data_IF_889447240606
#
_entry.id   IF_889447240606
#
_cell.length_a   1.000
_cell.length_b   1.000
_cell.length_c   1.000
_cell.angle_alpha   90.00
_cell.angle_beta   90.00
_cell.angle_gamma   90.00
#
_symmetry.space_group_name_H-M   'P 1'
#
loop_
_entity.id
_entity.type
_entity.pdbx_description
1 polymer ?
#
# COMPACT_ATOMS: atom_id res chain seq x y z
N UNK A 1 19.16 6.42 -10.18
CA UNK A 1 17.53 5.89 -10.22
C UNK A 1 17.04 5.60 -9.17
N UNK A 2 17.03 4.80 -8.06
CA UNK A 2 16.46 4.69 -7.52
C UNK A 2 15.98 5.82 -6.57
N UNK A 3 16.04 7.34 -6.98
CA UNK A 3 15.12 8.20 -6.41
C UNK A 3 14.64 8.56 -7.35
N UNK A 4 14.65 8.16 -8.77
CA UNK A 4 13.63 8.67 -9.25
C UNK A 4 12.36 7.97 -9.51
N UNK A 5 12.87 6.36 -9.41
CA UNK A 5 11.73 5.64 -9.14
C UNK A 5 10.97 5.54 -7.77
N UNK A 6 11.59 6.13 -6.73
CA UNK A 6 10.79 6.25 -5.08
C UNK A 6 10.33 8.08 -5.24
N UNK A 7 10.40 8.77 -5.90
CA UNK A 7 9.71 9.80 -6.31
C UNK A 7 8.46 9.55 -7.34
N UNK A 8 9.04 9.03 -8.45
CA UNK A 8 7.96 8.55 -9.16
C UNK A 8 6.77 7.69 -8.75
N UNK A 9 7.22 6.59 -7.86
CA UNK A 9 6.09 5.69 -7.01
C UNK A 9 5.33 6.55 -5.99
N UNK A 10 5.77 7.55 -4.95
CA UNK A 10 4.84 8.39 -4.00
C UNK A 10 3.96 9.26 -5.29
N UNK A 11 4.48 9.53 -5.98
CA UNK A 11 3.78 10.57 -7.20
C UNK A 11 2.41 9.81 -7.52
N UNK A 12 2.34 8.80 -7.67
CA UNK A 12 1.30 7.63 -7.98
C UNK A 12 0.77 7.41 -6.91
N UNK A 13 0.97 7.48 -5.85
CA UNK A 13 0.85 6.92 -4.93
C UNK A 13 -0.27 7.90 -4.19
N UNK A 14 -0.03 9.22 -3.90
CA UNK A 14 -0.70 10.52 -3.47
C UNK A 14 -1.66 11.41 -4.34
N UNK A 15 -1.60 10.70 -5.72
CA UNK A 15 -2.38 11.10 -6.74
C UNK A 15 -3.76 11.76 -6.74
N UNK A 16 -4.21 13.11 -6.13
CA UNK A 16 -5.39 13.28 -6.35
C UNK A 16 -5.80 13.15 -5.02
N UNK A 17 -5.20 12.78 -3.61
CA UNK A 17 -5.61 12.80 -2.77
C UNK A 17 -5.37 13.74 -1.70
N UNK A 18 -6.35 14.11 -0.69
CA UNK A 18 -6.24 15.17 0.18
C UNK A 18 -5.75 15.17 1.45
N UNK A 19 -4.77 15.27 1.70
CA UNK A 19 -4.08 14.81 2.76
C UNK A 19 -4.68 15.20 4.55
N UNK A 20 -5.98 15.70 4.11
CA UNK A 20 -6.93 16.50 5.10
C UNK A 20 -7.74 15.63 5.49
N UNK A 21 -8.30 14.19 4.79
CA UNK A 21 -9.38 13.39 4.95
C UNK A 21 -8.65 12.43 5.84
N UNK A 22 -9.72 11.85 6.58
CA UNK A 22 -9.56 10.57 7.42
C UNK A 22 -7.77 9.59 6.90
N UNK A 23 -7.35 8.73 7.89
CA UNK A 23 -7.00 7.98 7.39
C UNK A 23 -6.75 6.51 6.79
N UNK A 24 -8.45 6.25 6.80
CA UNK A 24 -9.46 5.43 6.33
C UNK A 24 -9.46 5.60 4.99
N UNK A 25 -10.09 6.40 4.71
CA UNK A 25 -9.84 6.81 3.55
C UNK A 25 -8.82 7.31 2.51
N UNK A 26 -7.95 8.08 3.04
CA UNK A 26 -6.48 7.96 2.31
C UNK A 26 -5.88 6.69 1.89
N UNK A 27 -6.10 5.62 2.77
CA UNK A 27 -5.52 4.37 2.53
C UNK A 27 -6.57 3.63 1.45
N UNK A 28 -7.63 4.00 1.34
CA UNK A 28 -8.31 3.12 0.53
C UNK A 28 -7.85 4.11 -1.13
N UNK A 29 -7.71 5.36 -1.23
CA UNK A 29 -7.17 6.01 -2.24
C UNK A 29 -5.87 5.40 -2.79
N UNK A 30 -5.26 5.59 -1.60
CA UNK A 30 -3.34 4.95 -1.78
C UNK A 30 -3.21 3.36 -2.18
N UNK A 31 -4.50 2.89 -1.66
CA UNK A 31 -4.57 1.47 -2.46
C UNK A 31 -5.49 1.41 -3.83
N UNK A 32 -6.15 2.38 -4.02
CA UNK A 32 -6.45 2.36 -5.55
C UNK A 32 -5.43 2.70 -6.35
N UNK A 33 -4.64 4.00 -5.98
CA UNK A 33 -3.59 4.34 -6.71
C UNK A 33 -2.12 3.40 -7.09
N UNK A 34 -2.02 2.37 -5.58
CA UNK A 34 -0.89 1.28 -6.33
C UNK A 34 -1.28 0.30 -7.08
N UNK A 35 -2.41 0.25 -7.02
CA UNK A 35 -3.08 -1.31 -7.73
C UNK A 35 -3.07 -0.59 -9.25
N UNK A 36 -3.47 0.59 -10.01
CA UNK A 36 -3.18 1.12 -10.76
C UNK A 36 -2.12 1.31 -11.12
N UNK A 37 -1.10 1.94 -10.52
CA UNK A 37 0.65 1.83 -10.66
C UNK A 37 0.72 0.36 -10.97
N UNK A 38 0.48 -0.56 -10.22
CA UNK A 38 0.74 -2.28 -11.04
C UNK A 38 0.54 -2.34 -12.16
N UNK A 39 -0.75 -1.95 -12.44
CA UNK A 39 -1.33 -2.19 -14.14
C UNK A 39 -0.63 -1.14 -15.16
N UNK A 40 -0.53 -0.19 -14.50
CA UNK A 40 -0.02 0.72 -15.48
C UNK A 40 1.49 1.07 -15.84
N UNK A 41 2.13 0.28 -14.92
CA UNK A 41 3.65 0.03 -14.63
C UNK A 41 4.00 -1.05 -14.20
N UNK A 42 3.74 -2.19 -14.99
CA UNK A 42 3.75 -3.25 -14.39
C UNK A 42 5.20 -3.84 -14.30
N UNK A 43 5.88 -3.48 -15.16
CA UNK A 43 7.14 -3.99 -15.33
C UNK A 43 8.17 -3.36 -14.07
N UNK A 44 8.17 -2.09 -13.62
CA UNK A 44 8.26 -1.41 -12.38
C UNK A 44 8.11 -2.05 -10.82
N UNK A 45 6.66 -2.10 -11.10
CA UNK A 45 5.90 -2.97 -10.20
C UNK A 45 6.52 -4.19 -9.88
N UNK A 46 6.79 -5.21 -10.16
CA UNK A 46 7.51 -6.42 -10.78
C UNK A 46 9.29 -6.54 -10.25
N UNK A 47 9.70 -5.36 -10.37
CA UNK A 47 11.10 -5.30 -10.31
C UNK A 47 11.00 -4.43 -8.89
N UNK A 48 10.46 -3.56 -8.22
CA UNK A 48 10.45 -3.02 -7.44
C UNK A 48 9.79 -3.65 -5.83
N UNK A 49 8.37 -4.67 -6.61
CA UNK A 49 7.89 -5.51 -4.88
C UNK A 49 8.01 -6.72 -5.54
N UNK A 50 8.47 -7.45 -6.37
CA UNK A 50 8.25 -8.96 -6.64
C UNK A 50 9.78 -9.43 -6.58
N UNK A 51 10.21 -8.69 -7.74
CA UNK A 51 11.89 -9.49 -8.23
C UNK A 51 12.80 -9.20 -7.07
N UNK A 52 13.02 -7.84 -6.69
CA UNK A 52 14.56 -7.52 -5.81
C UNK A 52 13.96 -6.63 -4.66
N UNK A 53 13.23 -7.08 -4.00
CA UNK A 53 12.57 -6.17 -2.70
C UNK A 53 13.60 -5.71 -1.90
N UNK A 54 14.31 -6.89 -1.60
CA UNK A 54 15.62 -7.03 -0.68
C UNK A 54 16.23 -6.24 -1.20
N UNK A 55 16.80 -5.33 -1.88
CA UNK A 55 17.69 -4.59 -2.58
C UNK A 55 16.98 -3.27 -1.47
N UNK A 56 15.96 -2.82 -0.84
CA UNK A 56 15.55 -1.76 -0.37
C UNK A 56 14.52 -2.08 0.53
N UNK A 57 14.17 -3.28 1.38
CA UNK A 57 13.56 -3.68 2.44
C UNK A 57 14.02 -4.79 3.01
N UNK A 58 13.34 -4.44 4.03
CA UNK A 58 13.97 -5.51 5.26
C UNK A 58 12.91 -6.31 5.98
N UNK A 59 12.51 -6.75 6.29
CA UNK A 59 11.26 -7.54 7.15
C UNK A 59 11.66 -8.29 8.23
N UNK A 60 11.53 -7.91 9.03
CA UNK A 60 11.53 -8.93 10.51
C UNK A 60 9.88 -9.11 11.59
N UNK A 61 10.29 -9.95 12.58
CA UNK A 61 8.75 -9.68 13.10
C UNK A 61 8.74 -8.79 14.21
N UNK A 62 9.43 -7.80 14.49
CA UNK A 62 9.41 -6.95 15.79
C UNK A 62 9.39 -5.26 14.78
N UNK A 63 9.62 -4.99 13.37
CA UNK A 63 9.77 -4.33 12.57
C UNK A 63 10.59 -4.66 11.43
N UNK A 64 9.77 -3.20 10.15
CA UNK A 64 9.80 -3.48 9.03
C UNK A 64 10.50 -2.13 8.60
N UNK A 65 12.02 -2.55 7.75
CA UNK A 65 12.71 -1.54 7.85
C UNK A 65 12.73 -1.31 5.91
N UNK A 66 12.65 0.14 5.61
CA UNK A 66 12.82 0.46 4.25
C UNK A 66 13.47 1.70 4.07
N UNK A 67 14.58 0.87 2.41
CA UNK A 67 15.60 2.09 2.47
C UNK A 67 14.98 3.90 2.19
N UNK A 68 15.35 4.53 2.91
CA UNK A 68 15.22 6.09 2.70
C UNK A 68 15.01 6.57 1.30
N UNK A 69 15.55 6.01 0.55
CA UNK A 69 15.04 6.29 -0.28
C UNK A 69 13.58 5.95 -1.04
N UNK A 70 12.74 4.73 -0.68
CA UNK A 70 11.60 5.04 -0.90
C UNK A 70 10.28 5.57 -0.12
N UNK A 71 10.29 6.81 -0.55
CA UNK A 71 9.54 7.84 0.24
C UNK A 71 8.05 7.92 0.11
N UNK A 72 7.63 6.14 -0.75
CA UNK A 72 6.13 6.38 -1.01
C UNK A 72 6.11 5.22 0.22
N UNK A 73 7.14 4.90 0.77
CA UNK A 73 6.45 3.66 2.06
C UNK A 73 6.69 5.19 3.36
N UNK A 74 7.16 5.86 3.29
CA UNK A 74 7.48 6.70 4.32
C UNK A 74 6.16 7.08 4.66
N UNK A 75 5.20 7.77 3.58
CA UNK A 75 4.12 8.25 3.51
C UNK A 75 3.07 7.45 3.64
N UNK A 76 3.22 5.90 3.07
CA UNK A 76 1.76 5.03 3.78
C UNK A 76 2.16 4.61 4.95
N UNK A 77 3.44 4.93 5.80
CA UNK A 77 3.41 4.39 7.15
C UNK A 77 3.09 5.22 7.82
N UNK A 78 3.51 6.70 7.64
CA UNK A 78 2.58 7.85 8.28
C UNK A 78 1.18 7.55 8.28
N UNK A 79 0.76 7.50 7.09
CA UNK A 79 -1.06 7.34 7.37
C UNK A 79 -1.03 6.13 8.10
N UNK A 80 -0.94 5.07 7.78
CA UNK A 80 -0.88 3.40 8.82
C UNK A 80 -1.45 3.47 10.67
N UNK A 81 0.00 4.55 10.42
CA UNK A 81 0.17 4.76 12.22
C UNK A 81 -1.20 5.88 12.47
N UNK A 82 -1.30 6.87 11.51
CA UNK A 82 -2.92 7.38 11.93
C UNK A 82 -4.18 6.74 11.89
N UNK A 83 -4.00 5.80 11.08
CA UNK A 83 -5.49 4.56 11.03
C UNK A 83 -5.56 4.07 12.55
N UNK A 84 -4.39 3.69 12.97
CA UNK A 84 -3.89 2.76 14.06
C UNK A 84 -4.46 3.86 15.61
N UNK A 85 -4.05 5.34 15.06
CA UNK A 85 -4.34 5.49 16.31
C UNK A 85 -6.13 6.52 16.45
N UNK A 86 -6.94 7.07 14.90
CA UNK A 86 -7.82 7.15 14.91
C UNK A 86 -9.17 5.88 14.86
N UNK A 87 -8.34 4.61 14.83
CA UNK A 87 -9.24 3.38 15.26
C UNK A 87 -9.30 2.89 15.98
N UNK A 88 -8.32 3.43 17.16
CA UNK A 88 -7.63 2.61 18.27
C UNK A 88 -7.47 0.48 17.85
N UNK A 89 -6.58 0.90 16.60
CA UNK A 89 -5.85 -0.29 17.10
C UNK A 89 -5.27 -1.50 17.35
N UNK A 90 -5.56 -1.95 18.10
CA UNK A 90 -4.37 -3.63 18.86
C UNK A 90 -3.38 -3.54 18.50
N UNK A 91 -2.97 -3.84 17.35
CA UNK A 91 -1.50 -4.64 16.37
C UNK A 91 -0.68 -3.74 17.08
N UNK A 92 0.65 -4.01 17.12
CA UNK A 92 1.58 -3.13 17.05
C UNK A 92 2.07 -3.12 15.41
N UNK A 93 2.27 -1.07 15.60
CA UNK A 93 2.82 -0.64 14.45
C UNK A 93 3.45 -1.51 13.59
N UNK A 94 4.43 -2.19 13.87
CA UNK A 94 4.93 -3.35 12.91
C UNK A 94 4.16 -4.58 11.82
N UNK A 95 3.50 -4.60 13.06
CA UNK A 95 2.75 -5.44 12.27
C UNK A 95 0.91 -5.07 11.47
N UNK A 96 0.85 -3.71 11.78
CA UNK A 96 -0.01 -2.95 10.56
C UNK A 96 0.13 -2.67 9.40
N UNK A 97 1.52 -2.44 9.30
CA UNK A 97 2.69 -2.40 8.08
C UNK A 97 2.55 -3.51 7.66
N UNK A 98 2.93 -4.69 7.93
CA UNK A 98 2.95 -5.82 7.31
C UNK A 98 1.42 -6.31 6.91
N UNK A 99 0.90 -6.02 7.83
CA UNK A 99 -0.57 -6.92 7.22
C UNK A 99 -1.69 -5.75 6.06
N UNK A 100 -1.23 -4.34 6.63
CA UNK A 100 -1.96 -3.31 5.10
C UNK A 100 -1.23 -4.09 3.92
N UNK A 101 0.26 -3.89 4.06
CA UNK A 101 1.04 -3.67 3.10
C UNK A 101 1.11 -5.59 2.04
N UNK A 102 0.88 -5.92 2.89
CA UNK A 102 0.76 -7.76 2.20
C UNK A 102 -0.48 -7.68 1.37
N UNK A 103 -1.33 -7.42 1.85
CA UNK A 103 -2.78 -6.73 1.13
C UNK A 103 -2.81 -6.56 0.14
N UNK A 104 -2.24 -5.07 0.37
CA UNK A 104 -2.36 -4.28 -1.29
C UNK A 104 -1.63 -4.61 -1.98
N UNK A 105 -0.18 -5.59 -1.54
CA UNK A 105 0.23 -5.87 -2.92
C UNK A 105 0.14 -7.04 -3.22
N UNK A 106 -0.51 -7.96 -2.32
CA UNK A 106 -1.02 -9.07 -3.29
C UNK A 106 -2.48 -9.07 -4.15
N UNK A 107 -2.99 -8.13 -3.70
CA UNK A 107 -4.41 -7.62 -4.25
C UNK A 107 -3.58 -6.86 -5.69
N UNK A 108 -2.69 -5.95 -5.90
CA UNK A 108 -2.35 -5.47 -6.98
C UNK A 108 -1.37 -6.91 -7.84
N UNK A 109 -0.83 -8.01 -7.30
CA UNK A 109 -0.25 -8.83 -7.98
C UNK A 109 -1.74 -9.19 -9.16
N UNK A 110 -2.51 -9.84 -8.12
CA UNK A 110 -3.85 -10.32 -8.30
C UNK A 110 -4.28 -9.37 -10.04
N UNK A 111 -4.62 -8.42 -9.69
CA UNK A 111 -5.11 -7.70 -10.65
C UNK A 111 -4.56 -7.01 -11.66
N UNK A 112 -3.05 -6.92 -11.37
CA UNK A 112 -2.78 -6.55 -13.06
C UNK A 112 -1.81 -7.76 -13.63
N UNK A 113 -2.25 -9.05 -13.33
CA UNK A 113 -2.02 -10.52 -14.14
C UNK A 113 -3.29 -10.49 -14.71
N UNK A 114 -3.08 -11.83 -15.69
CA UNK A 114 -4.24 -11.95 -16.36
C UNK A 114 -5.30 -12.17 -15.96
N UNK A 115 -5.37 -13.16 -14.89
CA UNK A 115 -6.37 -13.30 -13.34
C UNK A 115 -7.04 -12.43 -13.20
N UNK A 116 -7.25 -11.12 -13.15
CA UNK A 116 -7.68 -9.67 -12.83
C UNK A 116 -7.98 -9.18 -13.81
N UNK A 117 -7.85 -9.54 -15.14
CA UNK A 117 -7.88 -9.09 -16.56
C UNK A 117 -9.75 -7.95 -16.24
N UNK A 118 -10.55 -8.81 -15.85
CA UNK A 118 -12.11 -8.15 -15.64
C UNK A 118 -12.39 -7.45 -14.57
N UNK A 119 -11.25 -7.70 -13.49
CA UNK A 119 -11.40 -6.72 -12.50
C UNK A 119 -11.23 -5.04 -12.53
N UNK A 120 -12.19 -4.40 -12.32
CA UNK A 120 -11.83 -2.67 -12.64
C UNK A 120 -12.33 -1.91 -11.65
N UNK A 121 -12.04 -0.90 -11.71
CA UNK A 121 -11.37 0.15 -10.99
C UNK A 121 -12.39 0.18 -9.72
N UNK A 122 -13.79 0.22 -9.74
CA UNK A 122 -14.82 0.26 -9.01
C UNK A 122 -14.44 -1.09 -8.07
N UNK A 123 -14.52 -2.13 -8.44
CA UNK A 123 -14.12 -3.71 -8.10
C UNK A 123 -13.27 -3.54 -7.39
N UNK A 124 -12.14 -2.50 -7.79
CA UNK A 124 -10.49 -2.37 -6.97
C UNK A 124 -10.99 -1.72 -5.44
N UNK A 125 -11.72 -0.49 -5.62
CA UNK A 125 -12.01 0.29 -4.70
C UNK A 125 -12.76 -0.67 -3.57
N UNK A 126 -13.75 -1.11 -3.87
CA UNK A 126 -14.73 -1.74 -2.93
C UNK A 126 -14.03 -2.97 -2.08
N UNK A 127 -13.02 -3.76 -3.00
CA UNK A 127 -12.34 -4.63 -2.47
C UNK A 127 -11.36 -4.24 -1.29
N UNK A 128 -10.56 -3.06 -1.91
CA UNK A 128 -9.95 -2.47 -0.63
C UNK A 128 -10.90 -2.07 0.49
N UNK A 129 -11.58 -1.03 0.68
CA UNK A 129 -12.85 -0.58 1.17
C UNK A 129 -13.34 -1.85 2.20
N UNK A 130 -13.68 -3.16 1.66
CA UNK A 130 -14.31 -3.87 2.15
C UNK A 130 -12.94 -4.82 3.16
N UNK A 131 -11.96 -4.40 2.93
CA UNK A 131 -10.68 -5.45 3.32
C UNK A 131 -10.38 -4.29 4.82
N UNK A 132 -10.08 -3.33 4.65
CA UNK A 132 -10.20 -2.36 5.65
C UNK A 132 -10.84 -2.51 6.51
N UNK A 133 -12.22 -2.37 6.45
CA UNK A 133 -13.78 -2.43 7.18
C UNK A 133 -13.21 -3.46 7.81
N UNK A 134 -12.73 -4.92 7.27
CA UNK A 134 -13.02 -6.01 8.27
C UNK A 134 -11.72 -5.82 9.43
N UNK A 135 -10.56 -5.34 8.67
CA UNK A 135 -9.06 -5.23 9.22
C UNK A 135 -9.70 -4.34 10.66
N UNK A 136 -10.36 -3.13 10.74
CA UNK A 136 -10.53 -2.41 11.53
C UNK A 136 -11.42 -2.67 12.59
N UNK A 137 -12.43 -3.64 12.28
CA UNK A 137 -13.55 -4.37 13.16
C UNK A 137 -12.69 -5.74 13.88
N UNK A 138 -11.76 -6.43 12.74
CA UNK A 138 -11.21 -7.38 13.96
C UNK A 138 -10.22 -7.15 14.61
N UNK A 139 -9.82 -5.86 14.45
CA UNK A 139 -8.36 -5.40 15.53
C UNK A 139 -8.63 -4.57 16.29
N UNK A 140 -9.83 -4.07 16.60
CA UNK A 140 -10.43 -2.50 17.15
C UNK A 140 -10.13 -3.51 18.67
#
# INVERSE_FOLDING_TARGET
VMEHLSMFFLKNMILGIDTSIDARTQLTLMGCNFVRFAQEETYLFEALFIKFPYNYMELSQETISVNSSLSGFEHFKSVALRLKDEENLSSGDAEILIHLWSFIAGLALLVSSPVGESFKENDVQKTVRTMLDIYIKGDS
#
